data_IF_986117680401
#
_entry.id   IF_986117680401
#
_cell.length_a   1.000
_cell.length_b   1.000
_cell.length_c   1.000
_cell.angle_alpha   90.00
_cell.angle_beta   90.00
_cell.angle_gamma   90.00
#
_symmetry.space_group_name_H-M   'P 1'
#
loop_
_entity.id
_entity.type
_entity.pdbx_description
1 polymer ?
#
# COMPACT_ATOMS: atom_id res chain seq x y z
N UNK A 1 13.79 15.24 -9.82
CA UNK A 1 12.99 13.94 -10.68
C UNK A 1 14.40 14.40 -11.98
N UNK A 2 14.98 13.71 -12.80
CA UNK A 2 15.82 14.22 -14.25
C UNK A 2 14.84 14.14 -15.75
N UNK A 3 13.68 14.87 -15.54
CA UNK A 3 12.45 15.43 -16.70
C UNK A 3 13.32 15.55 -18.28
N UNK A 4 12.72 14.42 -18.66
CA UNK A 4 13.18 14.19 -20.19
C UNK A 4 13.02 15.84 -21.24
N UNK A 5 14.12 16.57 -21.23
CA UNK A 5 14.24 18.02 -21.67
C UNK A 5 14.81 18.04 -22.91
N UNK A 6 14.64 18.90 -23.82
CA UNK A 6 15.60 19.29 -25.03
C UNK A 6 15.55 20.71 -25.48
N UNK A 7 16.58 21.43 -25.18
CA UNK A 7 17.14 22.54 -25.16
C UNK A 7 18.22 22.76 -26.92
N UNK A 8 17.45 23.41 -27.02
CA UNK A 8 17.69 23.91 -28.67
C UNK A 8 19.01 25.36 -28.13
N UNK A 9 20.41 25.09 -28.47
CA UNK A 9 20.70 25.86 -28.75
C UNK A 9 21.75 26.43 -29.64
N UNK A 10 22.85 27.69 -29.79
CA UNK A 10 22.98 28.18 -30.73
C UNK A 10 24.48 27.13 -31.53
N UNK A 11 24.93 26.72 -30.66
CA UNK A 11 26.08 25.41 -31.13
C UNK A 11 25.31 24.15 -31.11
N UNK A 12 24.33 24.27 -31.04
CA UNK A 12 23.59 22.65 -31.25
C UNK A 12 21.95 22.43 -30.25
N UNK A 13 21.82 20.89 -30.37
CA UNK A 13 20.90 20.96 -29.47
C UNK A 13 20.75 19.70 -28.34
N UNK A 14 20.56 20.05 -27.22
CA UNK A 14 21.22 19.37 -25.94
C UNK A 14 19.70 18.52 -25.76
N UNK A 15 19.87 17.44 -26.11
CA UNK A 15 18.58 16.07 -25.05
C UNK A 15 18.97 15.55 -24.31
N UNK A 16 17.77 15.44 -23.35
CA UNK A 16 18.08 14.52 -22.24
C UNK A 16 16.98 13.74 -22.26
N UNK A 17 16.97 12.50 -22.42
CA UNK A 17 15.74 11.32 -22.65
C UNK A 17 15.70 10.82 -22.12
N UNK A 18 15.73 10.89 -20.87
CA UNK A 18 15.33 10.10 -19.46
C UNK A 18 15.53 9.03 -19.21
N UNK A 19 14.70 8.44 -18.76
CA UNK A 19 14.88 6.72 -18.04
C UNK A 19 13.88 6.15 -19.44
N UNK A 20 14.37 4.49 -19.74
CA UNK A 20 13.77 4.18 -20.95
C UNK A 20 13.11 3.07 -20.22
N UNK A 21 13.00 2.70 -18.67
CA UNK A 21 12.11 1.83 -17.89
C UNK A 21 12.50 2.88 -16.74
N UNK A 22 10.67 2.80 -15.95
CA UNK A 22 10.95 3.05 -14.29
C UNK A 22 11.32 2.50 -13.54
N UNK A 23 12.31 3.11 -12.80
CA UNK A 23 12.54 1.75 -11.56
C UNK A 23 11.86 1.93 -10.05
N UNK A 24 11.07 2.50 -10.29
CA UNK A 24 10.33 2.97 -9.05
C UNK A 24 8.88 3.42 -9.47
N UNK A 25 7.73 3.78 -8.60
CA UNK A 25 6.89 4.28 -8.59
C UNK A 25 6.82 6.13 -8.92
N UNK A 26 7.80 6.37 -8.16
CA UNK A 26 8.08 7.67 -7.93
C UNK A 26 8.75 8.13 -9.29
N UNK A 27 9.75 6.96 -10.13
CA UNK A 27 9.66 7.87 -11.98
C UNK A 27 8.31 7.38 -12.57
N UNK A 28 7.67 8.73 -12.54
CA UNK A 28 6.15 8.70 -13.58
C UNK A 28 6.57 8.84 -14.92
N UNK A 29 7.65 8.86 -15.29
CA UNK A 29 8.23 8.77 -16.89
C UNK A 29 7.88 7.87 -17.31
N UNK A 30 6.75 8.46 -18.51
CA UNK A 30 6.81 7.15 -20.03
C UNK A 30 7.99 6.50 -19.76
N UNK A 31 8.13 5.59 -19.79
CA UNK A 31 9.45 4.84 -19.91
C UNK A 31 9.60 4.57 -21.41
N UNK A 32 10.27 5.48 -22.30
CA UNK A 32 10.53 6.31 -23.56
C UNK A 32 12.09 6.39 -23.94
N UNK A 33 12.45 6.04 -25.23
CA UNK A 33 13.63 6.57 -25.81
C UNK A 33 12.90 7.45 -26.75
N UNK A 34 14.16 8.19 -27.75
CA UNK A 34 14.29 9.29 -28.48
C UNK A 34 14.38 8.96 -29.69
N UNK A 35 13.94 9.08 -30.68
CA UNK A 35 14.22 8.68 -31.77
C UNK A 35 14.79 10.10 -32.82
N UNK A 36 16.36 10.16 -32.97
CA UNK A 36 16.20 11.23 -33.46
C UNK A 36 16.63 11.25 -35.15
N UNK A 37 16.03 11.90 -35.87
CA UNK A 37 15.91 11.67 -37.38
C UNK A 37 16.82 13.05 -37.71
N UNK A 38 17.83 13.19 -38.26
CA UNK A 38 18.49 14.62 -39.43
C UNK A 38 18.24 14.65 -40.23
N UNK A 39 17.90 15.56 -40.80
CA UNK A 39 17.35 15.81 -42.11
C UNK A 39 18.77 15.90 -43.02
N UNK A 40 18.48 16.20 -44.75
CA UNK A 40 19.98 16.65 -45.13
C UNK A 40 20.19 17.71 -45.22
N UNK A 41 19.00 18.67 -44.75
CA UNK A 41 19.00 19.65 -44.54
C UNK A 41 19.66 20.08 -43.34
N UNK A 42 19.66 19.37 -42.63
CA UNK A 42 20.24 19.72 -41.00
C UNK A 42 19.43 20.07 -40.37
N UNK A 43 18.04 19.76 -40.32
CA UNK A 43 17.22 20.07 -39.53
C UNK A 43 16.89 18.60 -38.80
N UNK A 44 16.89 18.81 -37.24
CA UNK A 44 16.64 17.60 -36.27
C UNK A 44 15.30 17.25 -36.04
N UNK A 45 14.58 16.22 -36.56
CA UNK A 45 13.21 16.39 -35.55
C UNK A 45 13.17 14.93 -34.49
N UNK A 46 13.27 15.16 -33.57
CA UNK A 46 13.02 14.08 -32.27
C UNK A 46 11.62 13.43 -31.80
N UNK A 47 11.56 12.12 -32.12
CA UNK A 47 9.89 11.66 -31.89
C UNK A 47 10.36 10.73 -30.17
N UNK A 48 9.68 10.54 -29.65
CA UNK A 48 9.34 10.11 -28.66
C UNK A 48 8.71 8.57 -29.13
N UNK A 49 9.42 7.68 -28.69
CA UNK A 49 8.93 6.28 -28.88
C UNK A 49 9.03 5.13 -27.44
N UNK A 50 7.33 5.16 -27.32
CA UNK A 50 7.83 3.88 -25.88
C UNK A 50 7.83 2.67 -26.09
N UNK A 51 8.79 2.45 -25.16
CA UNK A 51 9.04 1.45 -25.09
C UNK A 51 9.34 0.70 -23.32
N UNK A 52 8.51 1.33 -22.65
CA UNK A 52 8.30 0.73 -21.52
C UNK A 52 7.69 -0.81 -21.75
N UNK A 53 8.26 -1.87 -21.10
CA UNK A 53 7.25 -2.84 -20.83
C UNK A 53 6.75 -3.01 -19.76
N UNK A 54 7.30 -2.49 -18.64
CA UNK A 54 6.73 -2.52 -17.33
C UNK A 54 6.02 -1.25 -16.97
N UNK A 55 5.07 -0.98 -16.83
CA UNK A 55 4.37 0.67 -16.39
C UNK A 55 3.75 0.64 -14.94
N UNK A 56 4.20 1.44 -13.86
CA UNK A 56 3.74 1.65 -12.84
C UNK A 56 2.27 2.44 -12.71
N UNK A 57 1.46 1.83 -11.73
CA UNK A 57 0.07 2.16 -11.59
C UNK A 57 -0.49 2.72 -9.99
N UNK A 58 -0.45 3.65 -9.48
CA UNK A 58 -0.66 4.12 -8.20
C UNK A 58 -2.01 4.44 -8.38
N UNK A 59 -3.21 3.58 -7.81
CA UNK A 59 -4.33 3.53 -7.73
C UNK A 59 -4.91 3.51 -6.64
N UNK A 60 -5.81 4.88 -6.36
CA UNK A 60 -6.71 5.22 -4.99
C UNK A 60 -7.98 4.77 -5.40
N UNK A 61 -8.42 4.03 -4.26
CA UNK A 61 -9.97 4.00 -3.86
C UNK A 61 -10.62 3.80 -2.62
N UNK A 62 -11.78 4.94 -2.84
CA UNK A 62 -12.44 5.08 -1.37
C UNK A 62 -13.72 4.16 -1.35
N UNK A 63 -13.52 3.14 -0.08
CA UNK A 63 -14.24 1.81 0.05
C UNK A 63 -15.29 2.49 0.66
N UNK A 64 -16.90 2.16 -0.02
CA UNK A 64 -18.09 2.06 1.10
C UNK A 64 -18.35 1.33 1.95
N UNK A 65 -18.90 1.81 3.00
CA UNK A 65 -19.69 1.11 3.85
C UNK A 65 -20.54 -0.40 3.52
N UNK A 66 -19.71 -1.51 4.22
CA UNK A 66 -20.45 -2.42 3.65
C UNK A 66 -20.00 -3.49 2.41
N UNK A 67 -18.88 -2.84 1.45
CA UNK A 67 -18.41 -3.43 0.49
C UNK A 67 -18.35 -4.75 0.62
N UNK A 68 -18.64 -5.72 -0.20
CA UNK A 68 -18.31 -6.96 -0.15
C UNK A 68 -16.59 -7.49 -0.75
N UNK A 69 -16.16 -8.84 -0.62
CA UNK A 69 -15.06 -8.59 -1.06
C UNK A 69 -15.26 -8.66 -2.69
N UNK A 70 -15.99 -9.52 -3.72
CA UNK A 70 -16.74 -9.28 -4.33
C UNK A 70 -17.16 -8.07 -5.30
N UNK A 71 -17.88 -7.37 -4.55
CA UNK A 71 -18.23 -5.88 -5.04
C UNK A 71 -16.87 -5.02 -4.84
N UNK A 72 -15.76 -5.17 -3.96
CA UNK A 72 -14.50 -4.57 -4.53
C UNK A 72 -13.78 -5.01 -5.46
N UNK A 73 -13.28 -6.64 -5.48
CA UNK A 73 -12.86 -6.73 -6.84
C UNK A 73 -13.52 -6.30 -8.35
N UNK A 74 -14.59 -6.29 -7.92
CA UNK A 74 -15.38 -5.35 -9.46
C UNK A 74 -14.78 -4.17 -9.35
N UNK A 75 -14.80 -3.10 -8.53
CA UNK A 75 -14.48 -2.14 -8.21
C UNK A 75 -12.73 -1.79 -8.86
N UNK A 76 -12.19 -2.79 -8.17
CA UNK A 76 -10.99 -2.34 -8.65
C UNK A 76 -10.54 -2.70 -10.17
N UNK A 77 -11.52 -3.73 -10.70
CA UNK A 77 -11.25 -3.99 -12.13
C UNK A 77 -11.78 -3.12 -12.93
N UNK A 78 -12.67 -2.14 -12.50
CA UNK A 78 -13.41 -1.26 -13.33
C UNK A 78 -12.32 -0.10 -13.52
N UNK A 79 -11.79 0.18 -12.22
CA UNK A 79 -10.45 1.47 -12.04
C UNK A 79 -9.25 0.88 -13.22
N UNK A 80 -8.97 -0.40 -13.54
CA UNK A 80 -7.90 -0.89 -14.11
C UNK A 80 -8.52 -0.72 -15.54
N UNK A 81 -9.63 -0.84 -15.81
CA UNK A 81 -10.20 -0.66 -17.12
C UNK A 81 -10.40 0.75 -17.59
N UNK A 82 -10.05 1.75 -16.54
CA UNK A 82 -10.00 3.26 -17.06
C UNK A 82 -8.68 3.52 -17.07
N UNK A 83 -7.89 2.86 -16.70
CA UNK A 83 -6.28 3.24 -16.88
C UNK A 83 -5.45 3.53 -18.30
N UNK A 84 -5.08 4.37 -18.94
CA UNK A 84 -4.63 4.20 -20.05
C UNK A 84 -3.23 3.06 -20.62
N UNK A 85 -3.27 2.64 -21.88
CA UNK A 85 -2.47 1.72 -21.85
C UNK A 85 -1.64 1.43 -22.70
N UNK A 86 -0.26 1.84 -22.64
CA UNK A 86 0.81 2.17 -23.33
C UNK A 86 0.67 1.36 -24.37
N UNK A 87 1.29 1.59 -25.92
CA UNK A 87 1.96 0.84 -26.99
C UNK A 87 2.93 -0.48 -26.75
N UNK A 88 3.68 -0.27 -25.83
CA UNK A 88 4.75 -1.51 -25.47
C UNK A 88 4.48 -2.18 -24.40
N UNK A 89 2.98 -1.94 -22.81
CA UNK A 89 2.91 -2.09 -21.81
C UNK A 89 3.13 -3.74 -22.09
N UNK A 90 3.17 -4.45 -21.79
CA UNK A 90 3.42 -5.91 -20.84
C UNK A 90 3.01 -6.74 -19.57
N UNK A 91 3.01 -5.38 -18.28
CA UNK A 91 3.25 -5.87 -17.04
C UNK A 91 2.68 -4.25 -17.03
N UNK A 92 2.11 -4.32 -15.59
CA UNK A 92 1.99 -3.73 -14.93
C UNK A 92 1.79 -4.00 -13.48
N UNK A 93 2.64 -2.81 -12.79
CA UNK A 93 3.04 -2.97 -11.46
C UNK A 93 2.09 -2.27 -10.44
N UNK A 94 1.15 -2.71 -9.61
CA UNK A 94 0.16 -1.89 -9.42
C UNK A 94 -0.44 -1.58 -8.49
N UNK A 95 -0.11 -0.34 -7.50
CA UNK A 95 0.13 -0.09 -6.10
C UNK A 95 -1.54 0.32 -5.84
N UNK A 96 -2.29 -0.18 -4.70
CA UNK A 96 -3.33 0.14 -4.64
C UNK A 96 -3.57 1.04 -3.42
N UNK A 97 -3.85 1.99 -3.24
CA UNK A 97 -4.63 2.44 -1.71
C UNK A 97 -5.62 2.85 -1.42
N UNK A 98 -6.36 1.82 -0.60
CA UNK A 98 -7.56 1.55 -0.65
C UNK A 98 -7.99 2.21 0.63
N UNK A 99 -8.55 3.14 0.33
CA UNK A 99 -9.08 3.70 2.04
C UNK A 99 -10.42 3.61 2.37
N UNK A 100 -11.13 2.80 3.47
CA UNK A 100 -12.13 2.33 4.07
C UNK A 100 -12.24 2.81 5.32
N UNK A 101 -12.87 1.90 6.19
CA UNK A 101 -13.84 2.32 7.13
C UNK A 101 -13.14 1.11 8.11
N UNK A 102 -12.75 1.01 9.30
CA UNK A 102 -12.27 -0.09 9.85
C UNK A 102 -12.67 -1.37 9.99
N UNK A 103 -14.17 -1.40 10.35
CA UNK A 103 -15.08 -2.59 10.14
C UNK A 103 -14.70 -3.33 8.94
N UNK A 104 -15.09 -2.53 7.68
CA UNK A 104 -14.70 -2.89 6.34
C UNK A 104 -12.96 -3.07 5.96
N UNK A 105 -12.20 -2.71 6.36
CA UNK A 105 -11.01 -3.14 6.63
C UNK A 105 -10.30 -4.42 7.37
N UNK A 106 -11.36 -4.37 8.67
CA UNK A 106 -11.09 -5.94 8.84
C UNK A 106 -11.54 -7.00 8.21
N UNK A 107 -12.73 -7.28 8.18
CA UNK A 107 -13.51 -7.83 6.67
C UNK A 107 -12.73 -8.38 5.78
N UNK A 108 -11.90 -7.17 4.65
CA UNK A 108 -10.88 -7.42 3.87
C UNK A 108 -9.83 -7.95 4.05
N UNK A 109 -9.12 -7.63 5.13
CA UNK A 109 -7.97 -8.63 5.77
C UNK A 109 -8.40 -9.77 6.13
N UNK A 110 -9.43 -10.51 6.58
CA UNK A 110 -10.02 -11.33 7.22
C UNK A 110 -10.03 -12.37 5.54
N UNK A 111 -10.51 -11.50 4.84
CA UNK A 111 -11.36 -12.73 3.42
C UNK A 111 -9.82 -12.08 2.60
N UNK A 112 -8.79 -11.90 2.99
CA UNK A 112 -7.36 -12.08 2.30
C UNK A 112 -7.32 -11.32 0.63
N UNK A 113 -7.91 -10.09 1.08
CA UNK A 113 -8.12 -9.14 0.10
C UNK A 113 -7.07 -9.23 -0.90
N UNK A 114 -5.36 -9.59 -0.55
CA UNK A 114 -4.14 -9.43 -1.25
C UNK A 114 -4.42 -10.32 -2.29
N UNK A 115 -4.66 -11.54 -1.44
CA UNK A 115 -4.94 -12.88 -2.74
C UNK A 115 -5.83 -12.50 -3.42
N UNK A 116 -6.94 -12.24 -3.14
CA UNK A 116 -7.83 -12.68 -4.17
C UNK A 116 -8.11 -11.50 -5.17
N UNK A 117 -6.83 -10.33 -5.18
CA UNK A 117 -6.74 -9.06 -6.04
C UNK A 117 -5.40 -9.89 -7.03
N UNK A 118 -4.62 -10.83 -6.45
CA UNK A 118 -3.85 -11.02 -6.93
C UNK A 118 -4.17 -12.26 -7.93
N UNK A 119 -5.06 -13.10 -7.39
CA UNK A 119 -5.37 -14.15 -7.98
C UNK A 119 -7.37 -13.75 -9.41
N UNK A 120 -7.64 -12.77 -8.87
CA UNK A 120 -8.95 -13.04 -9.62
C UNK A 120 -8.44 -11.61 -10.69
N UNK A 121 -7.24 -10.49 -10.63
CA UNK A 121 -7.28 -9.67 -11.32
C UNK A 121 -5.53 -10.19 -11.95
N UNK A 122 -5.25 -11.10 -12.26
CA UNK A 122 -3.94 -11.49 -12.88
C UNK A 122 -3.09 -10.81 -14.07
N UNK A 123 -4.36 -10.85 -14.80
CA UNK A 123 -4.54 -10.74 -16.25
C UNK A 123 -5.32 -9.21 -16.68
N UNK A 124 -4.84 -8.74 -17.08
CA UNK A 124 -5.80 -7.27 -17.96
C UNK A 124 -5.60 -7.50 -19.70
N UNK A 125 -7.02 -7.97 -20.26
CA UNK A 125 -7.02 -8.36 -21.37
C UNK A 125 -7.69 -6.99 -22.11
N UNK A 126 -6.94 -6.25 -23.10
CA UNK A 126 -7.12 -5.11 -23.98
C UNK A 126 -6.76 -5.46 -25.58
N UNK A 127 -8.00 -5.28 -26.02
CA UNK A 127 -8.05 -5.66 -27.29
C UNK A 127 -7.44 -7.35 -27.67
N UNK A 128 -6.64 -7.51 -28.55
CA UNK A 128 -5.81 -8.86 -28.59
C UNK A 128 -4.61 -8.64 -27.75
N UNK A 129 -4.40 -7.91 -26.82
CA UNK A 129 -3.49 -7.64 -25.79
C UNK A 129 -3.30 -8.66 -24.31
N UNK A 130 -2.95 -8.95 -23.64
CA UNK A 130 -3.17 -9.59 -21.80
C UNK A 130 -1.47 -9.03 -21.73
N UNK A 131 -2.02 -7.93 -20.46
CA UNK A 131 -1.13 -7.28 -19.47
C UNK A 131 -1.25 -7.84 -18.19
N UNK A 132 0.42 -8.35 -17.84
CA UNK A 132 0.28 -9.48 -16.62
C UNK A 132 0.03 -8.34 -15.46
N UNK A 133 -0.14 -8.38 -14.79
CA UNK A 133 -0.45 -7.70 -13.32
C UNK A 133 -0.22 -7.67 -12.14
N UNK A 134 0.86 -7.04 -11.76
CA UNK A 134 1.52 -7.24 -10.53
C UNK A 134 0.81 -6.04 -9.29
N UNK A 135 0.45 -7.04 -8.28
CA UNK A 135 -0.43 -5.76 -7.19
C UNK A 135 0.26 -6.22 -6.15
N UNK A 136 0.35 -4.64 -5.38
CA UNK A 136 0.40 -4.01 -4.15
C UNK A 136 -0.44 -3.54 -3.56
N UNK A 137 -1.17 -4.03 -2.01
CA UNK A 137 -2.44 -3.28 -1.88
C UNK A 137 -2.02 -2.66 -0.55
N UNK A 138 -2.37 -1.83 -0.09
CA UNK A 138 -2.46 -0.90 0.90
C UNK A 138 -3.62 -0.38 1.62
N UNK A 139 -3.97 -0.84 2.56
CA UNK A 139 -5.27 -0.58 3.43
C UNK A 139 -4.87 0.65 4.41
N UNK A 140 -5.43 1.59 3.89
CA UNK A 140 -5.43 2.71 4.81
C UNK A 140 -7.40 3.26 5.57
N UNK A 141 -7.22 2.97 6.87
CA UNK A 141 -8.61 3.58 7.53
C UNK A 141 -8.82 5.08 7.57
N UNK A 142 -10.18 4.94 7.32
CA UNK A 142 -10.64 6.72 7.30
C UNK A 142 -11.04 6.64 8.52
N UNK A 143 -10.99 7.83 8.89
CA UNK A 143 -11.36 8.51 10.21
C UNK A 143 -12.51 7.91 10.74
N UNK A 144 -12.82 7.90 11.82
CA UNK A 144 -13.42 7.48 12.49
C UNK A 144 -15.11 8.59 12.44
N UNK A 145 -16.05 8.17 12.02
CA UNK A 145 -17.39 8.62 12.56
C UNK A 145 -17.93 7.82 13.99
N UNK A 146 -17.38 8.88 14.67
CA UNK A 146 -18.01 8.19 16.09
C UNK A 146 -19.41 9.04 16.24
N UNK A 147 -20.48 8.19 16.88
CA UNK A 147 -21.26 8.43 17.77
C UNK A 147 -21.09 9.28 18.56
N UNK A 148 -21.68 10.63 18.88
CA UNK A 148 -21.42 11.68 20.35
C UNK A 148 -21.24 10.90 21.48
N UNK A 149 -21.93 9.61 21.56
CA UNK A 149 -22.04 9.14 22.89
C UNK A 149 -20.88 8.36 23.48
N UNK A 150 -19.62 8.35 22.91
CA UNK A 150 -18.31 8.28 23.18
C UNK A 150 -17.38 9.22 23.00
N UNK A 151 -16.86 9.93 24.20
CA UNK A 151 -16.14 11.13 24.36
C UNK A 151 -14.78 10.73 24.24
N UNK A 152 -14.46 9.42 24.81
CA UNK A 152 -13.35 9.06 25.00
C UNK A 152 -12.69 8.95 23.08
N UNK A 153 -13.08 8.39 23.03
CA UNK A 153 -12.95 7.82 21.15
C UNK A 153 -12.90 8.87 20.72
N UNK A 154 -13.72 10.11 20.91
CA UNK A 154 -13.71 11.60 19.94
C UNK A 154 -12.39 12.42 20.27
N UNK A 155 -12.15 12.07 21.54
CA UNK A 155 -10.83 12.43 22.27
C UNK A 155 -9.64 11.72 21.73
N UNK A 156 -9.65 10.72 21.93
CA UNK A 156 -8.28 9.93 20.92
C UNK A 156 -8.34 10.24 19.44
N UNK A 157 -9.38 10.53 18.67
CA UNK A 157 -9.77 10.53 17.55
C UNK A 157 -9.28 12.00 17.34
N UNK A 158 -9.53 13.04 18.00
CA UNK A 158 -9.02 14.22 17.92
C UNK A 158 -7.55 14.51 17.96
N UNK A 159 -7.07 13.43 18.82
CA UNK A 159 -5.61 13.84 19.14
C UNK A 159 -4.91 13.52 18.23
N UNK A 160 -5.11 12.08 17.74
CA UNK A 160 -4.72 12.01 16.65
C UNK A 160 -4.92 12.70 15.29
N UNK A 161 -5.85 13.22 14.67
CA UNK A 161 -5.80 14.16 13.90
C UNK A 161 -5.21 15.49 13.88
N UNK A 162 -5.71 16.07 15.37
CA UNK A 162 -4.83 17.29 15.49
C UNK A 162 -3.06 16.78 15.90
N UNK A 163 -2.67 16.10 16.22
CA UNK A 163 -1.29 16.05 16.45
C UNK A 163 -0.67 15.50 15.03
N UNK A 164 -1.35 15.04 13.81
CA UNK A 164 -0.87 14.65 12.51
C UNK A 164 -0.23 15.54 11.94
N UNK A 165 -0.04 16.71 12.16
CA UNK A 165 1.10 17.78 11.24
C UNK A 165 1.51 18.88 12.19
N UNK A 166 2.23 17.59 13.00
CA UNK A 166 3.63 18.07 13.83
C UNK A 166 4.78 17.55 13.62
N UNK A 167 4.80 16.37 13.50
CA UNK A 167 5.56 14.80 13.94
C UNK A 167 6.56 15.31 12.74
N UNK A 168 6.66 15.97 11.31
CA UNK A 168 8.46 16.14 10.97
C UNK A 168 8.87 16.76 11.59
N UNK A 169 8.27 18.45 11.96
CA UNK A 169 9.39 19.58 11.77
C UNK A 169 9.39 19.53 13.39
N UNK A 170 8.79 18.72 14.20
CA UNK A 170 9.37 18.38 15.68
C UNK A 170 10.05 17.34 15.81
N UNK A 171 9.90 16.19 15.43
CA UNK A 171 10.40 15.31 15.01
C UNK A 171 12.57 15.60 14.63
N UNK A 172 12.32 16.90 13.79
CA UNK A 172 13.68 16.83 12.87
C UNK A 172 13.84 17.99 14.35
N UNK A 173 13.49 18.72 15.16
CA UNK A 173 13.83 19.43 16.04
C UNK A 173 14.40 18.51 17.77
N UNK A 174 13.68 17.57 17.77
CA UNK A 174 13.94 16.33 18.70
C UNK A 174 15.26 16.04 18.26
N UNK A 175 15.67 15.59 16.64
CA UNK A 175 16.94 14.89 16.21
C UNK A 175 18.02 15.90 16.17
N UNK A 176 17.56 17.40 16.06
CA UNK A 176 18.74 18.14 16.22
C UNK A 176 19.23 19.39 17.64
N UNK A 177 18.32 19.16 18.44
CA UNK A 177 18.35 19.30 19.71
C UNK A 177 19.11 18.52 20.64
N UNK A 178 19.30 16.86 20.37
CA UNK A 178 19.87 16.02 21.03
C UNK A 178 21.62 16.37 21.12
N UNK A 179 21.82 16.69 22.15
CA UNK A 179 23.55 16.64 22.29
C UNK A 179 24.31 15.32 22.67
N UNK A 180 23.65 14.22 22.38
CA UNK A 180 24.51 12.92 22.40
C UNK A 180 24.33 12.78 21.11
N UNK A 181 23.79 13.13 20.25
CA UNK A 181 24.14 12.30 19.01
C UNK A 181 24.88 13.11 18.06
N UNK A 182 25.28 12.08 17.71
CA UNK A 182 27.34 11.92 16.39
C UNK A 182 26.03 12.78 15.14
N UNK A 183 26.96 13.65 14.90
CA UNK A 183 26.53 14.46 13.33
C UNK A 183 26.53 13.20 12.06
N UNK A 184 27.33 12.32 12.32
CA UNK A 184 26.62 11.08 11.34
C UNK A 184 25.40 10.94 11.58
N UNK A 185 25.25 10.13 12.84
CA UNK A 185 23.45 9.78 13.24
C UNK A 185 22.20 10.66 13.33
N UNK A 186 22.64 12.31 13.78
CA UNK A 186 22.19 13.08 13.16
C UNK A 186 21.23 13.29 11.72
N UNK A 187 22.59 13.03 10.77
CA UNK A 187 22.28 12.96 9.26
C UNK A 187 21.47 11.88 8.72
N UNK A 188 21.76 10.58 9.70
CA UNK A 188 20.55 9.76 9.08
C UNK A 188 19.52 9.03 9.52
N UNK A 189 19.32 9.75 10.75
CA UNK A 189 17.84 9.90 11.53
C UNK A 189 17.36 11.12 10.38
N UNK A 190 17.68 12.24 9.85
CA UNK A 190 17.26 13.17 9.36
C UNK A 190 16.92 12.98 7.64
N UNK A 191 17.45 12.02 7.46
CA UNK A 191 16.87 11.73 6.43
C UNK A 191 16.11 10.10 6.36
N UNK A 192 16.05 9.19 7.42
CA UNK A 192 15.26 8.67 7.59
C UNK A 192 13.83 9.31 7.72
N UNK A 193 13.96 10.69 8.16
CA UNK A 193 12.24 11.56 8.49
C UNK A 193 11.74 11.84 7.32
N UNK A 194 12.76 11.65 6.25
CA UNK A 194 11.70 12.17 4.88
C UNK A 194 11.27 10.97 4.14
N UNK A 195 11.51 9.48 5.17
CA UNK A 195 11.09 8.37 4.10
C UNK A 195 9.40 7.65 5.16
N UNK A 196 9.05 8.63 6.42
CA UNK A 196 7.94 8.30 6.93
C UNK A 196 7.32 8.82 6.58
N UNK A 197 5.97 7.28 5.95
CA UNK A 197 4.37 7.33 5.60
C UNK A 197 3.89 8.03 7.11
N UNK A 198 3.41 9.36 7.08
CA UNK A 198 2.89 9.72 8.37
C UNK A 198 1.31 8.90 8.06
N UNK A 199 0.41 8.53 6.68
CA UNK A 199 -0.40 8.09 6.73
C UNK A 199 -0.34 6.80 7.31
N UNK A 200 0.39 6.06 6.82
CA UNK A 200 0.96 4.73 7.69
C UNK A 200 0.71 4.23 8.93
N UNK A 201 1.51 5.51 9.60
CA UNK A 201 1.84 5.91 11.02
C UNK A 201 0.23 6.08 11.83
N UNK A 202 -0.39 7.03 10.55
CA UNK A 202 -1.69 7.37 11.68
C UNK A 202 -2.96 6.37 11.51
N UNK A 203 -2.59 5.86 10.11
CA UNK A 203 -3.21 4.58 9.81
C UNK A 203 -3.06 3.65 10.93
N UNK A 204 -2.45 3.13 11.46
CA UNK A 204 -1.76 2.00 12.52
C UNK A 204 -2.76 2.33 13.50
N UNK A 205 -2.38 3.46 14.20
CA UNK A 205 -2.85 4.40 15.48
C UNK A 205 -4.81 4.34 15.44
N UNK A 206 -5.58 4.31 14.08
CA UNK A 206 -6.28 4.10 13.93
C UNK A 206 -6.54 2.85 13.65
N UNK A 207 -5.81 1.56 13.71
CA UNK A 207 -6.70 0.47 13.33
C UNK A 207 -6.53 0.03 14.53
N UNK A 208 -5.25 0.21 15.42
CA UNK A 208 -4.93 0.05 16.95
C UNK A 208 -5.91 0.33 17.94
N UNK A 209 -5.88 1.54 17.67
CA UNK A 209 -7.12 2.17 18.96
C UNK A 209 -8.56 1.73 18.32
N UNK A 210 -8.92 1.39 17.48
CA UNK A 210 -10.64 1.07 17.30
C UNK A 210 -10.47 0.13 17.70
N UNK A 211 -9.54 -1.27 18.15
CA UNK A 211 -10.04 -2.34 19.25
C UNK A 211 -10.38 -1.63 20.80
N UNK A 212 -9.51 -0.43 20.80
CA UNK A 212 -10.63 -0.27 22.64
C UNK A 212 -12.22 0.73 22.39
N UNK A 213 -12.46 0.70 21.27
CA UNK A 213 -13.74 1.42 20.96
C UNK A 213 -14.71 0.81 20.65
N UNK A 214 -14.04 0.64 19.32
CA UNK A 214 -15.38 -0.73 19.19
C UNK A 214 -16.00 -2.35 19.79
N UNK A 215 -16.70 -2.36 19.97
CA UNK A 215 -17.00 -3.43 20.48
C UNK A 215 -16.74 -4.35 19.64
N UNK A 216 -16.49 -6.02 20.37
CA UNK A 216 -16.33 -6.92 19.15
C UNK A 216 -17.30 -7.18 18.11
N UNK A 217 -16.79 -7.22 17.07
CA UNK A 217 -17.79 -7.16 15.70
C UNK A 217 -18.81 -8.58 15.93
N UNK A 218 -18.18 -9.46 16.71
CA UNK A 218 -18.77 -10.76 16.93
C UNK A 218 -20.55 -10.21 18.09
N UNK A 219 -19.85 -9.24 19.01
CA UNK A 219 -20.91 -8.87 19.87
C UNK A 219 -22.28 -7.78 19.35
N UNK A 220 -21.64 -7.27 18.10
CA UNK A 220 -22.70 -6.62 17.23
C UNK A 220 -23.56 -7.04 16.28
N UNK A 221 -22.76 -8.16 15.87
CA UNK A 221 -23.43 -9.16 15.27
C UNK A 221 -24.83 -10.10 15.90
N UNK A 222 -24.20 -10.67 17.04
CA UNK A 222 -24.96 -11.23 17.77
C UNK A 222 -26.10 -10.92 18.15
N UNK A 223 -26.20 -9.14 18.81
CA UNK A 223 -26.87 -7.77 19.09
C UNK A 223 -27.71 -7.75 17.92
N UNK A 224 -27.17 -8.04 16.52
CA UNK A 224 -28.40 -7.44 15.56
C UNK A 224 -29.26 -8.97 15.10
N UNK A 225 -28.28 -9.83 15.22
CA UNK A 225 -29.24 -11.27 14.83
C UNK A 225 -30.38 -11.20 16.06
N UNK A 226 -30.00 -10.98 17.46
CA UNK A 226 -30.93 -11.33 18.15
C UNK A 226 -32.25 -10.14 18.54
N UNK A 227 -31.60 -8.87 17.65
CA UNK A 227 -33.13 -7.61 17.49
C UNK A 227 -33.75 -8.10 16.17
N UNK A 228 -33.60 -9.01 15.65
CA UNK A 228 -34.52 -9.65 14.63
C UNK A 228 -35.99 -9.97 14.81
N UNK A 229 -36.93 -8.99 14.51
CA UNK A 229 -37.95 -9.52 15.23
C UNK A 229 -39.03 -10.56 14.39
N UNK A 230 -38.38 -11.38 14.96
CA UNK A 230 -39.50 -12.64 14.87
C UNK A 230 -40.53 -12.65 15.39
N UNK A 231 -41.50 -12.78 14.46
CA UNK A 231 -42.57 -12.98 15.15
C UNK A 231 -43.76 -12.14 15.76
N UNK A 232 -43.75 -10.95 15.56
CA UNK A 232 -45.27 -10.45 16.23
C UNK A 232 -46.79 -10.96 15.00
N UNK A 233 -47.16 -12.48 15.62
CA UNK A 233 -48.13 -12.71 14.42
C UNK A 233 -48.89 -12.20 14.62
N UNK A 234 -49.80 -11.33 13.70
CA UNK A 234 -51.03 -10.75 13.62
C UNK A 234 -51.81 -11.95 13.73
N UNK A 235 -52.55 -12.19 14.93
CA UNK A 235 -53.20 -12.95 15.94
C UNK A 235 -54.51 -12.09 16.66
N UNK A 236 -55.12 -11.46 15.97
CA UNK A 236 -55.83 -10.75 16.43
C UNK A 236 -57.30 -11.13 16.73
N UNK A 237 -58.18 -11.09 18.06
CA UNK A 237 -59.28 -11.15 18.68
C UNK A 237 -60.24 -12.54 19.05
N UNK A 238 -60.01 -12.26 20.84
CA UNK A 238 -61.04 -12.41 21.57
C UNK A 238 -60.65 -12.62 22.96
N UNK A 239 -60.93 -12.35 23.68
CA UNK A 239 -61.68 -12.06 24.75
C UNK A 239 -62.06 -13.40 25.12
N UNK A 240 -61.55 -13.36 26.97
CA UNK A 240 -62.51 -12.45 27.74
C UNK A 240 -61.78 -13.02 29.19
N UNK A 241 -61.85 -11.68 30.14
CA UNK A 241 -61.73 -12.06 31.47
C UNK A 241 -60.48 -13.02 32.65
N UNK A 242 -59.76 -12.41 33.13
CA UNK A 242 -59.43 -13.25 34.34
C UNK A 242 -58.57 -11.94 35.09
N UNK A 243 -59.18 -10.40 35.67
CA UNK A 243 -59.08 -10.83 37.38
C UNK A 243 -57.41 -10.88 38.10
N UNK A 244 -57.65 -9.92 38.78
CA UNK A 244 -56.77 -9.08 39.14
C UNK A 244 -55.92 -10.15 41.04
N UNK A 245 -54.75 -10.36 40.63
CA UNK A 245 -53.64 -10.25 41.84
C UNK A 245 -52.56 -9.94 41.84
N UNK A 246 -52.67 -8.93 42.98
CA UNK A 246 -51.51 -7.60 43.64
C UNK A 246 -50.78 -8.64 44.38
N UNK A 247 -49.68 -9.03 43.52
CA UNK A 247 -48.29 -9.33 44.49
C UNK A 247 -47.75 -9.21 44.61
N UNK A 248 -47.28 -8.67 45.87
CA UNK A 248 -45.91 -8.23 46.03
C UNK A 248 -45.06 -8.77 45.49
N UNK A 249 -44.03 -8.35 44.80
CA UNK A 249 -42.53 -8.19 45.08
C UNK A 249 -41.64 -7.78 46.08
N UNK A 250 -41.30 -8.82 46.81
CA UNK A 250 -40.41 -8.74 47.97
C UNK A 250 -38.88 -9.20 47.12
N UNK A 251 -38.27 -7.91 47.16
CA UNK A 251 -36.69 -7.90 47.44
C UNK A 251 -35.89 -9.01 47.90
N UNK A 252 -35.61 -10.31 47.92
CA UNK A 252 -34.59 -10.93 48.46
C UNK A 252 -34.37 -12.63 47.89
N UNK A 253 -33.53 -12.67 46.78
CA UNK A 253 -32.58 -13.67 47.09
C UNK A 253 -31.43 -13.61 46.26
N UNK A 254 -30.63 -13.37 46.82
CA UNK A 254 -29.32 -13.17 46.60
C UNK A 254 -28.71 -15.20 46.52
N UNK A 255 -28.57 -15.82 45.77
CA UNK A 255 -27.82 -16.84 45.62
C UNK A 255 -26.90 -16.79 44.33
N UNK A 256 -26.10 -16.92 44.27
CA UNK A 256 -24.69 -17.83 44.42
C UNK A 256 -24.47 -18.71 43.21
N UNK A 257 -24.48 -18.61 42.40
CA UNK A 257 -23.77 -19.57 41.16
C UNK A 257 -22.39 -19.56 41.22
N UNK A 258 -22.02 -20.06 42.01
CA UNK A 258 -20.69 -21.41 42.33
C UNK A 258 -19.60 -21.66 40.75
N UNK A 259 -18.77 -21.15 40.78
CA UNK A 259 -17.39 -21.29 40.17
C UNK A 259 -17.34 -22.87 39.75
N UNK A 260 -17.46 -23.94 38.46
CA UNK A 260 -16.72 -24.32 37.75
C UNK A 260 -15.25 -24.18 37.50
N UNK A 261 -14.21 -24.61 37.88
CA UNK A 261 -13.33 -25.27 37.62
C UNK A 261 -13.24 -26.68 36.62
N UNK A 262 -13.08 -26.13 35.39
CA UNK A 262 -13.22 -27.51 35.02
C UNK A 262 -11.88 -27.74 34.23
N UNK A 263 -10.39 -27.77 34.64
CA UNK A 263 -8.93 -28.76 34.32
C UNK A 263 -9.37 -29.33 32.98
N UNK A 264 -9.00 -29.42 31.73
CA UNK A 264 -8.52 -30.20 30.90
C UNK A 264 -7.09 -29.92 29.96
N UNK A 265 -6.38 -29.79 30.77
CA UNK A 265 -4.72 -30.24 30.34
C UNK A 265 -5.40 -31.85 28.97
N UNK A 266 -4.87 -31.29 27.80
CA UNK A 266 -4.81 -32.05 26.91
C UNK A 266 -3.79 -31.62 26.12
N UNK A 267 -2.35 -32.74 26.06
CA UNK A 267 -0.70 -32.42 25.90
C UNK A 267 -1.50 -32.77 24.29
N UNK A 268 -0.93 -32.04 23.42
CA UNK A 268 -0.72 -32.39 21.97
C UNK A 268 0.67 -32.62 21.75
N UNK A 269 0.81 -33.80 21.60
CA UNK A 269 2.33 -34.48 20.94
C UNK A 269 2.47 -33.93 19.50
N UNK A 270 3.31 -33.23 19.96
CA UNK A 270 4.09 -32.75 18.64
C UNK A 270 4.88 -33.25 17.81
N UNK A 271 4.58 -34.07 16.64
CA UNK A 271 5.99 -34.87 15.79
C UNK A 271 6.57 -33.73 15.67
N UNK A 272 8.00 -33.87 16.25
CA UNK A 272 9.20 -33.47 15.86
C UNK A 272 9.49 -33.71 14.25
N UNK A 273 9.17 -32.90 13.49
CA UNK A 273 9.97 -33.17 12.09
C UNK A 273 10.92 -32.69 12.05
N UNK A 274 12.39 -34.07 12.55
CA UNK A 274 13.83 -33.83 12.33
C UNK A 274 14.00 -33.89 10.65
N UNK A 275 13.38 -32.83 9.35
CA UNK A 275 13.96 -32.43 8.17
C UNK A 275 15.28 -32.24 8.53
N UNK A 276 16.41 -33.10 8.27
CA UNK A 276 17.59 -33.53 7.40
C UNK A 276 18.02 -32.48 6.92
N UNK A 277 18.25 -31.01 6.66
CA UNK A 277 19.02 -30.45 6.01
C UNK A 277 20.06 -31.15 5.50
N UNK A 278 20.14 -31.46 4.01
CA UNK A 278 21.16 -32.01 3.23
C UNK A 278 21.99 -31.17 3.00
N UNK A 279 23.57 -31.39 3.40
CA UNK A 279 24.52 -30.51 2.74
C UNK A 279 24.52 -30.56 1.01
N UNK A 280 24.44 -29.32 0.59
CA UNK A 280 24.36 -28.92 -0.55
C UNK A 280 26.34 -28.21 -0.78
N UNK A 281 26.99 -28.30 -1.64
CA UNK A 281 28.28 -28.17 -1.38
C UNK A 281 29.00 -27.03 -2.26
N UNK A 282 29.78 -26.54 -1.48
CA UNK A 282 30.72 -25.57 -2.52
C UNK A 282 30.36 -25.13 -3.76
N UNK A 283 30.42 -23.84 -3.08
CA UNK A 283 30.37 -22.98 -4.27
C UNK A 283 31.56 -22.26 -4.48
N UNK A 284 32.01 -22.84 -5.86
CA UNK A 284 33.58 -22.24 -5.90
C UNK A 284 33.71 -21.15 -6.44
N UNK A 285 34.00 -19.93 -5.42
CA UNK A 285 34.78 -19.33 -5.81
C UNK A 285 35.97 -18.93 -6.75
N UNK A 286 35.82 -18.94 -7.88
CA UNK A 286 36.88 -18.29 -8.67
C UNK A 286 36.55 -16.98 -9.92
N UNK A 287 36.50 -16.19 -8.57
CA UNK A 287 36.84 -15.20 -9.24
C UNK A 287 38.41 -14.46 -10.22
N UNK A 288 38.16 -14.39 -11.64
CA UNK A 288 39.19 -13.62 -12.31
C UNK A 288 39.77 -12.86 -11.70
N UNK A 289 41.02 -12.91 -11.52
CA UNK A 289 42.34 -11.87 -11.31
C UNK A 289 42.16 -11.59 -12.95
N UNK A 290 41.71 -10.47 -13.25
CA UNK A 290 41.39 -9.70 -15.05
C UNK A 290 42.88 -8.50 -14.53
N UNK A 291 44.29 -8.89 -14.87
CA UNK A 291 45.44 -7.94 -15.33
C UNK A 291 44.74 -6.39 -15.20
N UNK A 292 45.34 -5.29 -14.80
CA UNK A 292 45.05 -4.06 -15.35
C UNK A 292 46.10 -3.60 -15.86
N UNK A 293 46.72 -4.29 -16.69
CA UNK A 293 47.54 -3.30 -17.51
C UNK A 293 47.65 -2.98 -19.19
N UNK A 294 46.80 -2.53 -19.84
CA UNK A 294 46.50 -2.46 -21.42
C UNK A 294 45.97 -1.29 -21.21
N UNK A 295 45.46 -0.09 -21.76
CA UNK A 295 46.65 0.17 -23.02
C UNK A 295 47.40 1.79 -22.60
N UNK A 296 48.21 2.24 -22.97
CA UNK A 296 48.40 3.88 -22.86
C UNK A 296 48.87 3.61 -24.20
N UNK A 297 48.43 4.24 -24.83
CA UNK A 297 47.96 4.75 -26.47
C UNK A 297 48.14 6.35 -26.51
N UNK A 298 49.58 6.18 -26.68
CA UNK A 298 50.54 7.76 -27.01
C UNK A 298 49.56 7.99 -28.61
N UNK A 299 48.87 8.89 -28.32
CA UNK A 299 48.37 9.82 -29.46
C UNK A 299 49.40 10.68 -29.76
N UNK A 300 50.14 11.04 -30.81
CA UNK A 300 50.97 11.52 -31.65
C UNK A 300 50.75 12.29 -32.29
N UNK A 301 50.49 13.87 -31.97
CA UNK A 301 49.77 14.56 -33.23
C UNK A 301 50.92 15.08 -34.22
N UNK A 302 50.39 14.98 -35.21
CA UNK A 302 50.66 14.83 -36.52
C UNK A 302 50.20 16.67 -37.18
N UNK A 303 50.91 17.39 -36.71
CA UNK A 303 50.54 18.87 -37.41
C UNK A 303 51.04 19.08 -39.15
N UNK A 304 49.62 18.71 -39.43
CA UNK A 304 49.70 19.36 -41.11
C UNK A 304 49.10 19.96 -41.65
N UNK A 305 49.83 21.40 -41.65
CA UNK A 305 49.03 23.12 -41.84
C UNK A 305 50.33 23.18 -43.31
N UNK A 306 50.48 22.54 -44.13
CA UNK A 306 50.65 23.29 -45.30
C UNK A 306 50.12 24.31 -45.84
N UNK A 307 50.19 25.63 -45.84
CA UNK A 307 49.75 26.49 -47.59
C UNK A 307 49.05 27.04 -47.76
N UNK A 308 49.42 28.76 -47.88
CA UNK A 308 48.52 29.62 -49.13
C UNK A 308 47.82 30.17 -49.03
N UNK A 309 48.75 31.62 -49.00
CA UNK A 309 48.10 33.04 -50.03
C UNK A 309 49.38 33.77 -49.79
N UNK A 310 49.35 34.14 -51.58
CA UNK A 310 49.74 35.35 -52.39
C UNK A 310 48.70 36.57 -51.74
#
# INVERSE_FOLDING_TARGET
ELERSTLNRPLGTMHCPGTTQPRSHHETSDGSCSLVEIGTDGLQRIRTIDTSSVDWKHIEVTVREHTTLTAMLQMLKAELLEQNVGSSDRIWSVHWTLRCSVPVMRELIQEDLAVAVAVELDELKRGTRTIQLLHDVVLIPLEWQLSDANHLAQRYSRLINDDARLIESELKQLIEDDSELSVGWRHRLTALLSGIDAERIFGRMRSDGADWFLPDLEEFETLQRTASPRDISEGASQSEDDEWTDEDFTEEDAVDVLMSDDELSAEEDVPSDDEQFDDDPDFDEEYNNVDPDDDEEDFEDEDDVAGGAA
#
